data_IF_761381301855
#
_entry.id   IF_761381301855
#
_cell.length_a   1.000
_cell.length_b   1.000
_cell.length_c   1.000
_cell.angle_alpha   90.00
_cell.angle_beta   90.00
_cell.angle_gamma   90.00
#
_symmetry.space_group_name_H-M   'P 1'
#
loop_
_entity.id
_entity.type
_entity.pdbx_description
1 polymer ?
#
# COMPACT_ATOMS: atom_id res chain seq x y z
N UNK A 1 -1.98 -45.04 15.78
CA UNK A 1 -0.45 -44.17 15.85
C UNK A 1 -0.60 -42.89 14.67
N UNK A 2 -1.52 -42.06 15.57
CA UNK A 2 -2.29 -40.79 15.00
C UNK A 2 -1.65 -39.41 15.35
N UNK A 3 -0.60 -38.94 14.98
CA UNK A 3 0.53 -37.30 15.06
C UNK A 3 -0.68 -36.45 14.81
N UNK A 4 -1.08 -35.58 15.39
CA UNK A 4 -1.73 -34.35 15.56
C UNK A 4 -0.61 -33.33 15.04
N UNK A 5 -1.41 -32.61 13.78
CA UNK A 5 -0.24 -31.50 13.29
C UNK A 5 -0.22 -30.50 14.36
N UNK A 6 0.80 -29.72 15.02
CA UNK A 6 1.40 -28.85 15.78
C UNK A 6 1.01 -27.69 16.04
N UNK A 7 0.25 -26.83 17.17
CA UNK A 7 0.45 -25.97 16.99
C UNK A 7 1.14 -24.77 16.66
N UNK A 8 1.81 -24.48 15.66
CA UNK A 8 2.49 -23.10 14.88
C UNK A 8 2.17 -21.82 15.89
N UNK A 9 3.08 -21.27 16.33
CA UNK A 9 3.03 -19.92 17.16
C UNK A 9 2.16 -19.08 15.80
N UNK A 10 0.90 -18.34 16.52
CA UNK A 10 0.12 -17.62 15.50
C UNK A 10 1.47 -16.47 15.43
N UNK A 11 1.74 -16.17 13.89
CA UNK A 11 1.93 -14.98 14.12
C UNK A 11 1.17 -13.52 14.30
N UNK A 12 2.10 -12.65 14.83
CA UNK A 12 0.85 -11.27 15.76
C UNK A 12 0.63 -11.02 14.44
N UNK A 13 -0.40 -10.55 14.25
CA UNK A 13 -1.11 -9.63 13.64
C UNK A 13 -0.41 -8.42 13.27
N UNK A 14 -0.27 -8.10 12.16
CA UNK A 14 0.38 -6.64 11.45
C UNK A 14 -0.37 -5.80 12.24
N UNK A 15 -0.79 -4.80 12.62
CA UNK A 15 -1.08 -3.31 12.82
C UNK A 15 -1.59 -2.68 11.57
N UNK A 16 -3.34 -2.85 11.49
CA UNK A 16 -3.54 -2.62 10.05
C UNK A 16 -2.93 -0.82 9.86
N UNK A 17 -3.04 -1.11 8.14
CA UNK A 17 -2.67 -0.25 7.40
C UNK A 17 -3.07 1.09 7.66
N UNK A 18 -2.24 2.17 8.35
CA UNK A 18 -2.80 3.43 7.55
C UNK A 18 -3.24 3.88 6.45
N UNK A 19 -4.21 3.91 5.82
CA UNK A 19 -4.94 4.25 4.75
C UNK A 19 -5.77 5.36 4.59
N UNK A 20 -5.55 6.57 3.61
CA UNK A 20 -6.47 7.82 2.82
C UNK A 20 -7.29 7.07 1.48
N UNK A 21 -7.94 7.36 1.35
CA UNK A 21 -8.62 8.19 0.24
C UNK A 21 -8.71 9.93 0.14
N UNK A 22 -8.22 10.87 -0.93
CA UNK A 22 -8.94 11.92 -1.30
C UNK A 22 -8.08 12.53 0.23
N UNK A 23 -7.47 12.16 0.80
CA UNK A 23 -6.74 12.96 1.90
C UNK A 23 -7.79 13.10 3.45
N UNK A 24 -8.64 12.03 3.45
CA UNK A 24 -9.31 11.07 4.46
C UNK A 24 -9.12 9.83 4.38
N UNK A 25 -9.67 9.43 5.94
CA UNK A 25 -9.42 7.77 6.07
C UNK A 25 -10.37 7.28 5.42
N UNK A 26 -9.88 6.16 4.64
CA UNK A 26 -10.12 5.89 3.95
C UNK A 26 -11.38 4.39 4.82
N UNK A 27 -12.63 4.41 4.09
CA UNK A 27 -13.82 3.08 4.50
C UNK A 27 -13.39 1.86 3.51
N UNK A 28 -14.10 0.76 3.96
CA UNK A 28 -14.06 -0.22 2.90
C UNK A 28 -14.68 -0.24 1.99
N UNK A 29 -15.36 1.08 1.43
CA UNK A 29 -16.66 1.01 0.66
C UNK A 29 -15.62 1.77 -0.39
N UNK A 30 -14.76 3.12 -0.22
CA UNK A 30 -13.73 3.98 -0.70
C UNK A 30 -12.79 2.86 -1.08
N UNK A 31 -12.59 1.63 -1.09
CA UNK A 31 -11.51 0.70 -1.60
C UNK A 31 -12.14 -0.88 -2.62
N UNK A 32 -13.11 -0.57 -2.27
CA UNK A 32 -14.26 -1.64 -3.01
C UNK A 32 -13.27 -1.81 -4.26
N UNK A 33 -13.52 -0.58 -5.22
CA UNK A 33 -13.01 -0.74 -6.62
C UNK A 33 -12.12 -0.64 -6.62
N UNK A 34 -11.22 0.47 -6.15
CA UNK A 34 -10.06 1.02 -6.36
C UNK A 34 -8.97 0.14 -5.84
N UNK A 35 -9.02 -0.81 -5.08
CA UNK A 35 -7.53 -1.64 -4.48
C UNK A 35 -8.07 -2.96 -5.33
N UNK A 36 -8.62 -3.26 -6.03
CA UNK A 36 -8.87 -4.24 -6.83
C UNK A 36 -8.75 -4.45 -8.40
N UNK A 37 -9.32 -3.31 -9.35
CA UNK A 37 -9.17 -2.90 -10.26
C UNK A 37 -8.01 -2.70 -11.12
N UNK A 38 -6.89 -2.65 -10.20
CA UNK A 38 -5.54 -3.07 -10.56
C UNK A 38 -5.20 -1.89 -12.04
N UNK A 39 -5.46 -0.45 -11.68
CA UNK A 39 -5.70 0.51 -12.79
C UNK A 39 -5.49 1.65 -11.95
N UNK A 40 -4.06 2.07 -12.15
CA UNK A 40 -3.78 2.98 -11.95
C UNK A 40 -1.78 3.13 -11.90
N UNK A 41 -1.44 4.55 -11.52
CA UNK A 41 -0.03 4.44 -11.18
C UNK A 41 0.22 4.40 -9.56
N UNK A 42 1.31 3.97 -9.02
CA UNK A 42 1.58 4.12 -7.94
C UNK A 42 3.15 4.33 -7.55
N UNK A 43 3.78 5.07 -6.73
CA UNK A 43 5.22 4.81 -6.50
C UNK A 43 5.60 4.46 -4.80
N UNK A 44 6.38 3.66 -4.48
CA UNK A 44 6.48 3.39 -3.14
C UNK A 44 8.09 3.61 -2.48
N UNK A 45 7.71 3.86 -1.48
CA UNK A 45 9.13 4.81 -0.72
C UNK A 45 9.11 4.31 0.79
N UNK A 46 10.44 4.62 1.55
CA UNK A 46 10.53 4.48 3.08
C UNK A 46 10.34 5.69 3.49
N UNK A 47 9.84 5.76 4.92
CA UNK A 47 9.81 6.59 5.45
C UNK A 47 10.39 6.53 6.77
N UNK A 48 11.52 6.95 6.98
CA UNK A 48 12.83 6.83 8.82
C UNK A 48 12.15 7.79 9.59
N UNK A 49 12.29 7.87 10.41
CA UNK A 49 12.12 9.59 11.55
C UNK A 49 11.85 10.53 10.65
N UNK A 50 10.59 10.08 10.15
CA UNK A 50 9.64 11.21 9.60
C UNK A 50 10.16 11.60 8.08
N UNK A 51 11.28 11.12 7.69
CA UNK A 51 11.91 11.53 6.49
C UNK A 51 11.73 10.68 5.35
N UNK A 52 11.77 11.13 3.85
CA UNK A 52 11.87 10.39 2.83
C UNK A 52 13.18 10.41 2.08
N UNK A 53 14.36 9.92 1.60
CA UNK A 53 15.08 9.80 0.33
C UNK A 53 14.78 9.81 -0.70
N UNK A 54 14.32 11.40 -1.33
CA UNK A 54 14.77 11.36 -2.82
C UNK A 54 12.77 11.38 -3.35
N UNK A 55 12.31 12.04 -2.00
CA UNK A 55 10.51 12.28 -2.11
C UNK A 55 10.73 12.83 -3.85
N UNK A 56 11.00 14.24 -3.57
CA UNK A 56 11.12 14.86 -5.44
C UNK A 56 10.95 13.72 -6.44
N UNK A 57 11.93 12.95 -6.31
CA UNK A 57 12.10 11.73 -7.68
C UNK A 57 11.23 10.60 -7.83
N UNK A 58 10.47 10.30 -6.53
CA UNK A 58 9.28 9.81 -6.71
C UNK A 58 8.20 10.15 -7.12
N UNK A 59 7.56 11.30 -6.91
CA UNK A 59 6.94 12.34 -7.27
C UNK A 59 6.78 12.77 -8.48
N UNK A 60 8.13 12.78 -9.12
CA UNK A 60 8.34 13.26 -10.22
C UNK A 60 7.98 11.78 -11.54
N UNK A 61 8.56 10.82 -11.12
CA UNK A 61 8.53 9.70 -12.03
C UNK A 61 6.99 9.33 -11.59
N UNK A 62 6.20 9.58 -10.66
CA UNK A 62 4.88 9.32 -10.62
C UNK A 62 4.19 9.67 -12.06
N UNK A 63 3.71 11.17 -12.18
CA UNK A 63 3.63 12.27 -12.72
C UNK A 63 4.01 12.01 -13.99
N UNK A 64 5.31 11.50 -14.57
CA UNK A 64 6.00 11.35 -15.80
C UNK A 64 5.21 9.91 -16.43
N UNK A 65 5.56 9.02 -15.75
CA UNK A 65 4.67 7.68 -15.58
C UNK A 65 3.10 8.14 -16.10
N UNK A 66 2.69 8.61 -15.24
CA UNK A 66 0.59 8.88 -15.44
C UNK A 66 0.80 9.75 -16.50
N UNK A 67 1.23 10.55 -17.03
CA UNK A 67 1.41 11.02 -18.68
C UNK A 67 1.60 10.19 -19.27
N UNK A 68 2.17 9.40 -19.27
CA UNK A 68 3.11 8.41 -20.02
C UNK A 68 1.49 7.47 -20.55
N UNK A 69 1.25 6.60 -19.66
CA UNK A 69 0.06 5.89 -20.05
C UNK A 69 -1.23 6.47 -20.04
N UNK A 70 -1.70 7.85 -19.81
CA UNK A 70 -2.87 8.49 -19.65
C UNK A 70 -3.43 9.90 -20.27
N UNK A 71 -2.08 10.27 -20.54
CA UNK A 71 -1.68 11.74 -21.09
C UNK A 71 -1.83 12.95 -19.78
#
# INVERSE_FOLDING_TARGET
MTTRPQDAPATPAAPAPHTEFDGRPATEEDLRIPALHGFGHFTALQVRGGAVRGLGAHLDRLDAANRELFG
#
